data_IF_311738334239
#
_entry.id   IF_311738334239
#
_cell.length_a   1.000
_cell.length_b   1.000
_cell.length_c   1.000
_cell.angle_alpha   90.00
_cell.angle_beta   90.00
_cell.angle_gamma   90.00
#
_symmetry.space_group_name_H-M   'P 1'
#
loop_
_entity.id
_entity.type
_entity.pdbx_description
1 polymer ?
#
# COMPACT_ATOMS: atom_id res chain seq x y z
N UNK A 1 3.25 -6.63 -31.41
CA UNK A 1 2.09 -6.22 -30.23
C UNK A 1 3.09 -5.71 -29.20
N UNK A 2 3.66 -5.37 -28.32
CA UNK A 2 4.19 -4.73 -27.15
C UNK A 2 4.23 -5.64 -25.84
N UNK A 3 4.52 -6.80 -26.27
CA UNK A 3 4.55 -7.85 -24.69
C UNK A 3 5.25 -7.28 -23.71
N UNK A 4 3.74 -6.91 -23.12
CA UNK A 4 4.04 -6.47 -21.59
C UNK A 4 4.92 -7.57 -20.95
N UNK A 5 6.49 -7.16 -20.26
CA UNK A 5 6.85 -7.67 -19.51
C UNK A 5 6.07 -8.56 -18.18
N UNK A 6 6.25 -9.87 -17.68
CA UNK A 6 5.13 -10.31 -16.86
C UNK A 6 5.60 -9.72 -15.52
N UNK A 7 6.85 -10.06 -15.15
CA UNK A 7 7.33 -9.44 -14.00
C UNK A 7 8.44 -8.18 -14.62
N UNK A 8 8.34 -7.18 -13.20
CA UNK A 8 9.36 -5.93 -13.78
C UNK A 8 9.94 -5.82 -12.19
N UNK A 9 11.20 -5.37 -12.21
CA UNK A 9 11.68 -4.99 -10.58
C UNK A 9 10.98 -3.44 -10.89
N UNK A 10 10.38 -2.92 -9.03
CA UNK A 10 10.29 -1.22 -8.80
C UNK A 10 11.37 -1.63 -8.00
N UNK A 11 12.35 0.16 -7.98
CA UNK A 11 12.85 0.40 -6.85
C UNK A 11 11.98 1.28 -5.94
N UNK A 12 12.27 1.15 -5.17
CA UNK A 12 12.08 1.45 -3.52
C UNK A 12 12.76 2.84 -2.84
N UNK A 13 12.64 4.08 -3.18
CA UNK A 13 13.35 5.07 -2.94
C UNK A 13 12.83 5.62 -1.71
N UNK A 14 13.95 6.03 -0.67
CA UNK A 14 13.91 6.78 0.28
C UNK A 14 13.29 8.52 -0.39
N UNK A 15 13.17 9.27 0.81
CA UNK A 15 12.46 10.52 0.71
C UNK A 15 13.97 11.69 0.05
N UNK A 16 15.26 11.18 0.24
CA UNK A 16 16.18 11.38 -0.34
C UNK A 16 16.32 10.90 -2.06
N UNK A 17 15.54 10.52 -2.27
CA UNK A 17 15.29 9.60 -3.83
C UNK A 17 16.56 8.32 -3.96
N UNK A 18 17.65 8.12 -2.66
CA UNK A 18 18.05 6.99 -2.79
C UNK A 18 17.22 5.67 -2.88
N UNK A 19 17.76 4.48 -4.01
CA UNK A 19 17.25 3.36 -3.70
C UNK A 19 17.65 2.52 -2.62
N UNK A 20 16.48 1.93 -1.49
CA UNK A 20 17.04 1.22 -0.29
C UNK A 20 16.24 0.09 -0.35
N UNK A 21 15.64 -0.12 -1.93
CA UNK A 21 15.10 -1.62 -2.08
C UNK A 21 14.90 -1.99 -3.32
N UNK A 22 14.99 -2.83 -3.91
CA UNK A 22 14.43 -3.33 -4.87
C UNK A 22 13.20 -4.65 -4.93
N UNK A 23 12.03 -4.41 -6.07
CA UNK A 23 10.93 -5.68 -5.70
C UNK A 23 10.74 -6.27 -6.76
N UNK A 24 10.61 -7.40 -6.99
CA UNK A 24 9.74 -8.05 -8.00
C UNK A 24 8.36 -7.56 -8.16
N UNK A 25 7.66 -7.33 -8.89
CA UNK A 25 5.93 -7.18 -9.50
C UNK A 25 5.76 -7.43 -10.49
N UNK A 26 4.81 -8.34 -10.58
CA UNK A 26 3.78 -8.40 -11.71
C UNK A 26 3.16 -7.83 -12.16
N UNK A 27 3.09 -7.13 -13.42
CA UNK A 27 1.94 -6.16 -14.11
C UNK A 27 0.44 -6.41 -14.47
N UNK A 28 -0.33 -6.20 -14.23
CA UNK A 28 -1.42 -5.90 -15.01
C UNK A 28 -1.76 -6.76 -16.72
N UNK A 29 -0.82 -6.03 -17.23
CA UNK A 29 -0.84 -6.37 -18.48
C UNK A 29 0.08 -7.66 -18.53
N UNK A 30 0.89 -8.24 -18.26
CA UNK A 30 2.43 -9.28 -17.90
C UNK A 30 1.14 -10.10 -17.42
N UNK A 31 0.21 -9.88 -16.69
CA UNK A 31 -0.83 -11.33 -15.88
C UNK A 31 -1.85 -11.45 -17.54
N UNK A 32 -2.61 -10.69 -17.93
CA UNK A 32 -3.41 -10.68 -18.15
C UNK A 32 -2.82 -11.01 -19.74
N UNK A 33 -1.82 -11.18 -20.72
CA UNK A 33 -1.20 -12.00 -21.13
C UNK A 33 -0.31 -12.99 -20.91
N UNK A 34 -0.25 -13.76 -19.99
CA UNK A 34 0.34 -14.95 -19.58
C UNK A 34 -1.53 -15.72 -19.41
N UNK A 35 -2.41 -15.26 -19.07
CA UNK A 35 -3.35 -15.63 -18.94
C UNK A 35 -4.36 -15.97 -20.33
N UNK A 36 -3.80 -15.48 -21.32
CA UNK A 36 -4.14 -15.29 -22.29
C UNK A 36 -3.66 -16.55 -23.11
N UNK A 37 -2.12 -17.18 -23.03
CA UNK A 37 -1.60 -17.95 -23.46
C UNK A 37 -1.52 -19.48 -22.77
N UNK A 38 -2.50 -19.29 -21.40
CA UNK A 38 -2.81 -20.65 -20.99
C UNK A 38 -4.45 -20.42 -20.48
N UNK A 39 -4.85 -20.40 -21.96
CA UNK A 39 -6.18 -20.24 -22.12
C UNK A 39 -7.34 -19.82 -20.92
N UNK A 40 -7.64 -18.23 -21.43
CA UNK A 40 -8.11 -17.49 -20.35
C UNK A 40 -9.25 -17.58 -21.19
N UNK A 41 -10.73 -18.02 -20.55
CA UNK A 41 -11.80 -18.01 -21.55
C UNK A 41 -12.65 -16.78 -21.28
N UNK A 42 -12.77 -16.23 -19.85
CA UNK A 42 -13.79 -15.15 -19.69
C UNK A 42 -13.07 -14.25 -18.13
N UNK A 43 -13.30 -12.88 -18.11
CA UNK A 43 -12.93 -12.27 -17.10
C UNK A 43 -14.30 -11.60 -16.90
N UNK A 44 -14.76 -11.64 -15.22
CA UNK A 44 -15.94 -10.89 -15.17
C UNK A 44 -16.16 -10.49 -13.56
N UNK A 45 -16.35 -9.37 -13.64
CA UNK A 45 -15.99 -8.62 -12.52
C UNK A 45 -17.30 -7.93 -11.55
N UNK A 46 -17.74 -8.21 -11.04
CA UNK A 46 -19.01 -7.31 -9.78
C UNK A 46 -18.38 -6.76 -8.35
N UNK A 47 -19.11 -5.71 -8.72
CA UNK A 47 -18.88 -4.59 -7.61
C UNK A 47 -19.70 -5.20 -6.42
N UNK A 48 -19.00 -5.35 -5.75
CA UNK A 48 -19.40 -5.86 -4.05
C UNK A 48 -20.34 -4.76 -2.62
N UNK A 49 -18.98 -3.82 -2.98
CA UNK A 49 -19.49 -2.58 -2.20
C UNK A 49 -18.90 -1.53 -2.75
N UNK A 50 -20.22 -0.62 -2.61
CA UNK A 50 -19.63 0.72 -2.98
C UNK A 50 -19.43 1.90 -2.01
N UNK A 51 -18.25 2.71 -2.45
CA UNK A 51 -17.58 3.77 -1.15
C UNK A 51 -18.97 4.51 -0.64
N UNK A 52 -18.77 4.69 0.54
CA UNK A 52 -19.96 5.62 1.44
C UNK A 52 -18.72 6.15 2.26
N UNK A 53 -19.52 7.39 2.82
CA UNK A 53 -18.66 7.63 4.42
C UNK A 53 -19.04 6.59 5.44
N UNK A 54 -20.08 6.00 5.36
CA UNK A 54 -20.09 5.12 6.53
C UNK A 54 -19.01 3.73 6.47
N UNK A 55 -18.42 3.12 5.24
CA UNK A 55 -17.79 2.68 5.05
C UNK A 55 -16.21 3.12 4.89
N UNK A 56 -16.22 3.85 5.14
CA UNK A 56 -14.42 4.95 5.16
C UNK A 56 -13.86 4.84 3.25
N UNK A 57 -14.80 5.32 2.69
CA UNK A 57 -14.82 5.44 0.99
C UNK A 57 -14.36 4.03 0.63
N UNK A 58 -14.36 2.79 1.18
CA UNK A 58 -14.35 1.59 0.79
C UNK A 58 -15.19 0.98 -0.22
N UNK A 59 -14.63 0.65 -1.69
CA UNK A 59 -15.14 0.04 -2.34
C UNK A 59 -14.45 -1.48 -2.47
N UNK A 60 -15.04 -2.44 -2.90
CA UNK A 60 -15.03 -3.81 -2.74
C UNK A 60 -15.40 -4.22 -3.81
N UNK A 61 -14.65 -5.52 -5.10
CA UNK A 61 -14.90 -5.51 -6.39
C UNK A 61 -14.59 -7.30 -5.64
N UNK A 62 -15.57 -8.10 -7.06
CA UNK A 62 -15.22 -9.48 -6.82
C UNK A 62 -14.22 -9.47 -8.80
N UNK A 63 -13.73 -10.42 -8.88
CA UNK A 63 -13.31 -10.70 -10.17
C UNK A 63 -13.49 -12.51 -10.36
N UNK A 64 -14.26 -13.27 -11.26
CA UNK A 64 -14.24 -14.47 -11.45
C UNK A 64 -13.04 -14.44 -12.73
N UNK A 65 -12.02 -15.27 -12.95
CA UNK A 65 -11.53 -15.16 -14.09
C UNK A 65 -11.50 -17.09 -14.54
N UNK A 66 -12.15 -16.98 -15.49
CA UNK A 66 -12.11 -18.93 -16.45
C UNK A 66 -11.29 -18.94 -17.33
N UNK A 67 -10.38 -20.09 -17.25
CA UNK A 67 -9.34 -20.77 -17.79
C UNK A 67 -9.77 -22.11 -18.10
N UNK A 68 -8.67 -22.72 -18.91
CA UNK A 68 -8.95 -24.43 -19.11
C UNK A 68 -8.60 -25.20 -17.98
N UNK A 69 -8.05 -24.76 -17.10
CA UNK A 69 -7.46 -25.36 -15.92
C UNK A 69 -8.83 -24.84 -14.64
N UNK A 70 -9.73 -24.22 -14.52
CA UNK A 70 -10.44 -24.02 -13.67
C UNK A 70 -11.20 -22.81 -13.74
N UNK A 71 -11.99 -22.41 -12.56
CA UNK A 71 -12.37 -21.22 -12.19
C UNK A 71 -11.56 -20.64 -11.16
N UNK A 72 -11.20 -19.22 -11.06
CA UNK A 72 -10.41 -19.01 -10.18
C UNK A 72 -11.13 -17.37 -9.81
N UNK A 73 -11.78 -16.70 -7.89
CA UNK A 73 -12.61 -16.18 -8.13
C UNK A 73 -12.13 -15.37 -6.95
N UNK A 74 -11.45 -13.86 -7.02
CA UNK A 74 -10.82 -13.16 -5.89
C UNK A 74 -11.79 -11.85 -5.41
N UNK A 75 -11.40 -11.30 -4.26
CA UNK A 75 -11.52 -9.77 -4.40
C UNK A 75 -10.55 -8.89 -4.15
N UNK A 76 -10.68 -7.64 -4.38
CA UNK A 76 -9.86 -6.59 -4.24
C UNK A 76 -10.71 -5.40 -3.35
N UNK A 77 -9.62 -4.86 -2.91
CA UNK A 77 -10.34 -3.92 -1.86
C UNK A 77 -9.56 -2.59 -2.08
N UNK A 78 -10.44 -1.44 -2.65
CA UNK A 78 -9.56 -0.19 -2.39
C UNK A 78 -10.73 1.30 -1.44
N UNK A 79 -9.64 2.21 -0.62
CA UNK A 79 -10.07 2.77 0.30
C UNK A 79 -9.21 4.15 -0.01
N UNK A 80 -9.48 5.30 0.53
CA UNK A 80 -8.18 6.62 1.20
C UNK A 80 -7.24 6.34 1.35
N UNK A 81 -7.39 5.26 2.27
CA UNK A 81 -6.43 4.55 3.00
C UNK A 81 -4.69 3.88 2.37
N UNK A 82 -5.41 3.18 1.72
CA UNK A 82 -4.77 2.12 1.06
C UNK A 82 -4.43 2.18 -0.85
N UNK A 83 -5.15 3.63 -1.07
CA UNK A 83 -4.33 4.04 -2.16
C UNK A 83 -3.80 5.55 -1.98
N UNK A 84 -2.75 5.59 -2.95
CA UNK A 84 -2.08 6.96 -3.28
C UNK A 84 -3.72 7.87 -3.79
N UNK A 85 -3.03 9.41 -3.21
CA UNK A 85 -3.81 10.24 -3.34
C UNK A 85 -4.68 10.56 -4.56
N UNK A 86 -3.70 10.35 -6.04
CA UNK A 86 -4.17 10.49 -6.95
C UNK A 86 -5.09 9.64 -7.28
N UNK A 87 -5.54 8.31 -7.20
CA UNK A 87 -6.02 7.47 -7.10
C UNK A 87 -7.54 7.63 -6.34
N UNK A 88 -7.79 8.36 -5.15
CA UNK A 88 -8.57 8.26 -4.55
C UNK A 88 -10.33 8.66 -5.75
N UNK A 89 -10.33 9.34 -6.18
CA UNK A 89 -11.22 9.68 -7.49
C UNK A 89 -11.54 8.39 -8.39
N UNK A 90 -11.02 7.35 -7.74
CA UNK A 90 -10.86 6.31 -9.14
C UNK A 90 -11.13 4.38 -8.25
N UNK A 91 -11.53 4.87 -7.14
CA UNK A 91 -11.18 3.60 -5.75
C UNK A 91 -11.99 2.70 -6.45
N UNK A 92 -13.40 2.89 -6.69
CA UNK A 92 -14.08 1.83 -7.76
C UNK A 92 -13.08 0.63 -8.72
N UNK A 93 -12.44 1.92 -9.80
CA UNK A 93 -11.71 0.86 -10.64
C UNK A 93 -10.64 0.33 -10.21
N UNK A 94 -9.90 0.98 -8.93
CA UNK A 94 -8.28 0.11 -8.39
C UNK A 94 -9.14 -0.95 -8.01
N UNK A 95 -10.60 -0.78 -7.13
CA UNK A 95 -10.65 -2.44 -6.46
C UNK A 95 -10.90 -3.66 -7.57
N UNK A 96 -11.53 -2.91 -8.80
CA UNK A 96 -12.05 -3.91 -9.74
C UNK A 96 -10.16 -4.52 -10.26
N UNK A 97 -9.50 -3.28 -10.69
CA UNK A 97 -8.14 -3.55 -11.28
C UNK A 97 -7.37 -4.75 -10.07
N UNK A 98 -7.55 -4.71 -8.80
CA UNK A 98 -7.21 -6.02 -7.34
C UNK A 98 -7.50 -6.96 -7.91
N UNK A 99 -8.67 -6.99 -7.44
CA UNK A 99 -9.92 -8.22 -7.90
C UNK A 99 -9.43 -8.93 -9.07
N UNK A 100 -9.22 -8.09 -10.37
CA UNK A 100 -8.52 -9.00 -11.91
C UNK A 100 -7.28 -9.30 -11.51
N UNK A 101 -6.52 -8.37 -10.66
CA UNK A 101 -5.35 -8.75 -11.00
C UNK A 101 -4.29 -10.13 -9.65
N UNK A 102 -5.29 -10.38 -8.69
CA UNK A 102 -5.48 -11.30 -7.58
C UNK A 102 -5.77 -13.03 -8.23
N UNK A 103 -6.90 -12.26 -9.23
CA UNK A 103 -7.80 -13.79 -9.87
C UNK A 103 -6.79 -14.44 -10.81
N UNK A 104 -6.02 -13.38 -11.66
CA UNK A 104 -5.13 -13.90 -12.63
C UNK A 104 -3.81 -14.48 -12.41
N UNK A 105 -3.58 -13.77 -11.14
CA UNK A 105 -2.37 -14.18 -10.70
C UNK A 105 -2.21 -16.03 -10.09
N UNK A 106 -3.72 -16.14 -9.57
CA UNK A 106 -3.98 -17.60 -9.12
C UNK A 106 -4.24 -18.37 -10.21
N UNK A 107 -4.73 -17.69 -11.44
CA UNK A 107 -4.96 -18.58 -12.70
C UNK A 107 -3.95 -19.45 -13.62
N UNK A 108 -2.59 -18.33 -12.93
CA UNK A 108 -1.01 -18.47 -13.86
C UNK A 108 -0.16 -18.76 -13.06
N UNK A 109 -0.70 -19.12 -11.25
CA UNK A 109 0.40 -19.70 -10.78
C UNK A 109 1.32 -18.86 -10.08
N UNK A 110 1.54 -17.51 -10.13
CA UNK A 110 2.14 -16.74 -9.95
C UNK A 110 1.97 -16.33 -8.31
N UNK A 111 3.14 -16.40 -7.12
CA UNK A 111 3.05 -16.11 -5.72
C UNK A 111 3.64 -14.14 -5.66
N UNK A 112 3.79 -13.84 -7.08
CA UNK A 112 4.67 -12.59 -7.20
C UNK A 112 3.61 -11.34 -6.74
N UNK A 113 3.52 -10.72 -5.95
CA UNK A 113 2.48 -9.29 -5.82
C UNK A 113 2.68 -8.61 -7.19
N UNK A 114 1.02 -8.44 -7.48
CA UNK A 114 0.78 -7.30 -8.58
C UNK A 114 1.20 -6.31 -8.39
N UNK A 115 1.56 -5.07 -8.87
CA UNK A 115 2.07 -3.94 -8.68
C UNK A 115 0.83 -2.52 -8.31
N UNK A 116 -0.21 -3.04 -8.50
CA UNK A 116 -1.67 -2.48 -8.10
C UNK A 116 -1.80 -3.12 -6.68
N UNK A 117 -1.07 -4.05 -6.37
CA UNK A 117 -1.09 -4.01 -4.81
C UNK A 117 -0.12 -3.87 -3.61
N UNK A 118 1.00 -3.26 -4.70
CA UNK A 118 2.44 -2.75 -3.98
C UNK A 118 2.04 -1.36 -2.67
N UNK A 119 1.19 -0.91 -3.18
CA UNK A 119 0.83 0.40 -2.51
C UNK A 119 -0.20 0.16 -1.13
N UNK A 120 -0.57 -1.00 -0.98
CA UNK A 120 -1.26 -1.17 0.17
C UNK A 120 0.12 -1.73 1.44
N UNK A 121 0.75 -2.85 0.58
CA UNK A 121 2.49 -2.66 1.31
C UNK A 121 3.41 -2.06 2.08
N UNK A 122 3.54 -0.88 1.54
CA UNK A 122 3.66 0.19 1.87
C UNK A 122 3.44 1.90 2.07
N UNK A 123 2.30 1.53 2.21
CA UNK A 123 1.30 2.05 3.37
C UNK A 123 1.72 3.99 3.08
N UNK A 124 1.26 4.29 2.18
CA UNK A 124 0.96 5.75 1.84
C UNK A 124 2.21 6.49 1.99
N UNK A 125 3.29 6.06 2.20
CA UNK A 125 4.55 6.69 1.44
C UNK A 125 4.78 7.11 -0.28
N UNK A 126 4.69 8.80 -0.19
CA UNK A 126 4.57 9.54 -1.23
C UNK A 126 6.26 9.19 -2.49
N UNK A 127 5.32 8.01 -3.27
CA UNK A 127 6.04 7.72 -4.43
C UNK A 127 5.94 8.39 -5.58
N UNK A 128 6.44 8.95 -6.16
CA UNK A 128 6.55 10.60 -7.02
C UNK A 128 6.88 9.26 -7.80
N UNK A 129 5.73 8.86 -8.62
CA UNK A 129 6.27 7.69 -10.00
C UNK A 129 5.34 8.74 -11.40
N UNK A 130 6.80 8.86 -11.87
CA UNK A 130 6.47 9.92 -12.97
C UNK A 130 5.50 9.51 -14.34
N UNK A 131 4.78 9.37 -14.08
CA UNK A 131 3.55 8.83 -15.68
C UNK A 131 3.07 9.75 -15.98
N UNK A 132 3.86 10.24 -17.42
CA UNK A 132 3.37 11.19 -18.49
C UNK A 132 2.18 10.79 -19.04
N UNK A 133 1.52 11.58 -18.56
CA UNK A 133 -0.30 11.99 -19.08
C UNK A 133 -0.55 12.74 -19.19
N UNK A 134 -0.31 13.72 -20.55
CA UNK A 134 -1.31 15.77 -20.64
C UNK A 134 -2.73 15.42 -20.22
N UNK A 135 -2.61 16.48 -19.53
CA UNK A 135 -4.18 16.98 -19.66
C UNK A 135 -4.25 18.28 -18.65
N UNK A 136 -4.61 19.42 -18.97
CA UNK A 136 -4.52 20.87 -18.61
C UNK A 136 -5.10 21.18 -17.37
N UNK A 137 -4.86 22.02 -16.80
CA UNK A 137 -5.52 22.47 -15.53
C UNK A 137 -6.62 23.53 -15.35
N UNK A 138 -7.82 23.42 -14.44
CA UNK A 138 -8.76 24.87 -14.19
C UNK A 138 -8.26 24.62 -12.64
N UNK A 139 -8.16 26.02 -12.02
CA UNK A 139 -7.87 26.56 -10.74
C UNK A 139 -9.42 26.52 -10.02
N UNK A 140 -8.74 26.75 -9.21
CA UNK A 140 -9.06 27.79 -7.41
C UNK A 140 -10.10 26.93 -6.61
N UNK A 141 -9.70 26.88 -5.27
CA UNK A 141 -9.53 27.43 -4.22
C UNK A 141 -8.72 27.06 -3.06
N UNK A 142 -7.66 27.99 -2.53
CA UNK A 142 -6.93 28.19 -1.50
C UNK A 142 -7.61 28.03 -0.15
N UNK A 143 -7.43 26.90 0.47
CA UNK A 143 -7.64 26.41 1.75
C UNK A 143 -6.84 26.00 2.52
N UNK A 144 -6.21 26.56 3.64
CA UNK A 144 -5.19 26.13 4.28
C UNK A 144 -5.01 24.75 4.90
N UNK A 145 -3.70 23.86 4.16
CA UNK A 145 -3.72 22.58 3.99
C UNK A 145 -2.54 22.67 5.30
N UNK A 146 -3.30 21.72 6.13
CA UNK A 146 -2.64 21.64 7.19
C UNK A 146 -1.62 20.47 6.71
N UNK A 147 -0.32 20.58 7.04
CA UNK A 147 0.85 19.68 6.75
C UNK A 147 0.51 18.19 7.01
N UNK A 148 0.64 17.35 6.60
CA UNK A 148 0.47 15.92 6.32
C UNK A 148 1.05 15.21 7.80
N UNK A 149 2.29 15.77 8.52
CA UNK A 149 2.51 15.84 9.16
C UNK A 149 2.28 15.79 10.80
N UNK A 150 1.05 16.82 10.15
CA UNK A 150 0.55 17.37 11.82
C UNK A 150 -0.83 16.44 12.18
N UNK A 151 -0.83 15.65 11.11
CA UNK A 151 -2.37 14.79 11.31
C UNK A 151 -1.55 13.63 12.48
N UNK A 152 -2.26 13.17 13.19
CA UNK A 152 -2.20 11.99 14.03
C UNK A 152 -1.70 10.78 14.17
N UNK A 153 -0.67 10.32 14.82
CA UNK A 153 0.09 9.55 14.43
C UNK A 153 -0.69 8.22 13.58
N UNK A 154 -0.28 7.35 12.03
CA UNK A 154 -1.27 6.02 11.93
C UNK A 154 -1.25 4.54 12.44
N UNK A 155 -1.94 4.16 12.42
CA UNK A 155 -2.40 2.24 13.07
C UNK A 155 -1.08 1.91 12.21
N UNK A 156 -0.76 2.18 11.32
CA UNK A 156 0.68 1.36 10.72
C UNK A 156 1.94 1.91 12.00
N UNK A 157 2.11 3.17 11.78
CA UNK A 157 3.28 3.58 12.93
C UNK A 157 3.23 3.19 14.38
N UNK A 158 1.85 3.10 14.84
CA UNK A 158 1.92 2.45 15.95
C UNK A 158 2.25 1.15 15.68
N UNK A 159 1.43 0.03 15.25
CA UNK A 159 2.08 -1.37 14.99
C UNK A 159 3.45 -1.58 14.88
N UNK A 160 4.31 -0.90 14.24
CA UNK A 160 5.70 -0.41 13.45
C UNK A 160 6.21 -0.45 14.66
N UNK A 161 6.07 0.97 15.31
CA UNK A 161 6.96 1.29 17.23
C UNK A 161 6.77 0.00 18.17
N UNK A 162 5.38 -0.66 18.58
CA UNK A 162 5.48 -1.87 18.94
C UNK A 162 6.36 -2.94 18.55
N UNK A 163 6.35 -3.08 17.19
CA UNK A 163 6.84 -4.12 16.76
C UNK A 163 8.77 -4.12 17.18
N UNK A 164 8.75 -2.83 16.65
CA UNK A 164 10.35 -2.68 16.87
C UNK A 164 11.14 -2.74 18.46
N UNK A 165 9.62 -2.34 19.32
CA UNK A 165 10.05 -2.57 21.32
C UNK A 165 9.88 -3.86 21.58
N UNK A 166 9.24 -4.48 20.73
CA UNK A 166 9.20 -6.38 20.84
C UNK A 166 10.55 -7.13 20.54
N UNK A 167 11.20 -6.55 19.25
CA UNK A 167 12.34 -6.87 19.18
C UNK A 167 13.33 -6.52 20.07
N UNK A 168 13.25 -5.83 20.80
CA UNK A 168 14.46 -4.85 21.76
C UNK A 168 13.36 -5.91 23.40
N UNK A 169 13.12 -6.98 22.91
CA UNK A 169 12.41 -7.69 24.13
C UNK A 169 11.90 -7.38 25.07
N UNK A 170 10.65 -6.07 24.64
CA UNK A 170 9.70 -5.15 25.77
C UNK A 170 8.90 -6.27 25.47
N UNK A 171 7.80 -6.29 26.39
CA UNK A 171 6.40 -6.89 26.38
C UNK A 171 5.44 -5.36 25.89
N UNK A 172 4.09 -5.90 25.51
CA UNK A 172 3.44 -4.95 24.78
C UNK A 172 2.81 -4.02 25.75
N UNK A 173 2.91 -4.22 27.13
CA UNK A 173 2.55 -3.35 28.55
C UNK A 173 3.64 -2.02 28.43
N UNK A 174 5.23 -3.23 28.81
CA UNK A 174 6.24 -2.25 28.75
C UNK A 174 6.47 -1.13 27.45
N UNK A 175 5.89 -1.73 26.39
CA UNK A 175 6.06 -0.45 25.20
C UNK A 175 5.32 -0.05 25.19
N UNK A 176 4.19 0.18 25.19
CA UNK A 176 3.08 0.70 25.82
C UNK A 176 3.70 2.19 26.44
N UNK A 177 3.73 1.73 27.94
CA UNK A 177 4.06 2.75 29.06
C UNK A 177 5.67 2.99 28.56
N UNK A 178 6.73 2.53 28.22
CA UNK A 178 7.49 3.04 27.66
C UNK A 178 7.41 3.99 26.07
N UNK A 179 6.16 4.06 25.46
CA UNK A 179 6.20 5.38 24.10
C UNK A 179 5.36 6.40 24.80
N UNK A 180 4.23 5.79 25.69
CA UNK A 180 3.75 7.24 26.37
C UNK A 180 4.65 8.15 27.13
N UNK A 181 5.67 7.65 28.12
CA UNK A 181 6.65 8.44 28.59
C UNK A 181 7.45 8.85 27.62
N UNK A 182 8.11 8.76 26.39
CA UNK A 182 8.92 9.00 25.04
C UNK A 182 8.06 10.50 24.12
N UNK A 183 6.87 10.00 24.55
CA UNK A 183 5.80 11.26 23.38
C UNK A 183 5.61 12.31 24.70
N UNK A 184 5.56 11.62 25.48
CA UNK A 184 5.47 12.50 26.63
C UNK A 184 3.84 12.93 26.95
N UNK A 185 2.88 12.07 26.13
CA UNK A 185 1.24 12.08 26.57
C UNK A 185 0.84 11.01 26.79
N UNK A 186 -0.34 11.00 27.77
CA UNK A 186 -1.58 10.30 27.83
C UNK A 186 -2.18 9.71 26.82
N UNK A 187 -2.50 9.75 25.88
CA UNK A 187 -2.67 9.23 24.97
C UNK A 187 -2.02 9.20 23.14
N UNK A 188 -1.94 8.42 22.48
CA UNK A 188 -1.52 8.25 20.66
C UNK A 188 -1.92 8.96 20.11
N UNK A 189 -3.10 9.40 20.37
CA UNK A 189 -4.45 10.50 19.86
C UNK A 189 -3.69 11.71 19.28
N UNK A 190 -2.73 12.13 20.46
CA UNK A 190 -2.04 13.45 20.38
C UNK A 190 -0.49 13.39 19.65
N UNK A 191 -0.54 12.35 19.24
CA UNK A 191 1.42 11.65 18.74
C UNK A 191 0.83 12.40 16.81
N UNK A 192 1.66 13.09 17.10
CA UNK A 192 1.62 13.39 15.30
C UNK A 192 2.69 12.48 14.39
N UNK A 193 2.62 12.21 13.00
CA UNK A 193 3.27 11.02 12.34
C UNK A 193 4.08 12.11 11.84
N UNK A 194 4.83 13.16 12.18
CA UNK A 194 6.36 13.37 12.12
C UNK A 194 6.63 12.96 13.42
N UNK A 195 6.55 13.43 14.71
CA UNK A 195 6.90 12.43 16.18
C UNK A 195 6.96 11.62 16.02
N UNK A 196 6.05 10.34 15.58
CA UNK A 196 6.03 8.85 15.33
C UNK A 196 7.42 8.32 14.00
N UNK A 197 7.37 9.28 13.44
CA UNK A 197 8.52 8.98 12.06
C UNK A 197 9.68 9.09 13.03
N UNK A 198 9.98 10.04 13.51
CA UNK A 198 10.99 10.72 14.50
C UNK A 198 12.15 9.64 15.42
N UNK A 199 10.95 9.03 16.49
CA UNK A 199 10.63 7.73 17.16
C UNK A 199 11.48 6.68 16.29
N UNK A 200 10.66 6.52 15.35
CA UNK A 200 10.91 4.82 14.65
C UNK A 200 12.32 5.22 14.16
N UNK A 201 12.78 5.98 13.92
CA UNK A 201 13.94 6.73 13.07
C UNK A 201 15.06 6.11 14.15
N UNK A 202 15.31 6.88 15.32
CA UNK A 202 15.56 6.68 16.32
C UNK A 202 15.82 5.63 16.84
N UNK A 203 14.84 4.64 17.07
CA UNK A 203 15.06 3.42 17.43
C UNK A 203 15.58 2.50 16.61
N UNK A 204 15.63 2.58 15.27
CA UNK A 204 16.32 1.73 13.81
C UNK A 204 17.70 2.08 14.44
N UNK A 205 18.64 3.49 14.62
CA UNK A 205 20.00 4.18 14.83
C UNK A 205 20.50 3.49 15.88
N UNK A 206 19.31 3.36 17.16
CA UNK A 206 20.04 2.76 18.09
C UNK A 206 20.14 0.79 18.50
N UNK A 207 19.46 0.39 17.18
CA UNK A 207 19.75 -1.23 16.58
C UNK A 207 20.74 -1.25 16.03
N UNK A 208 21.25 -0.52 15.45
CA UNK A 208 22.74 -0.49 14.08
C UNK A 208 23.97 -0.14 15.43
N UNK A 209 23.93 0.39 16.46
CA UNK A 209 24.96 0.97 17.60
C UNK A 209 25.70 -0.55 18.00
N UNK A 210 26.95 -1.47 17.51
CA UNK A 210 27.29 -2.38 18.22
C UNK A 210 27.48 -1.52 19.89
N UNK A 211 27.20 -2.88 20.87
CA UNK A 211 27.33 -2.25 21.96
C UNK A 211 28.77 -2.73 22.34
N UNK A 212 29.60 -1.44 21.98
CA UNK A 212 31.06 -1.51 23.25
C UNK A 212 31.20 -1.97 24.24
N UNK A 213 31.49 -3.19 24.50
CA UNK A 213 31.58 -3.86 26.10
C UNK A 213 33.61 -3.60 26.31
#
# INVERSE_FOLDING_TARGET
>A
MRNGNLVTTIEIKDKQGRVVATKEVVTYAGLLNRAHQEGLKTIVTRLIQTPSKDNEMTAISMAKVVTEKGVFIECGDANPGNVNSKIIPHIIRMSVTRAKARAMRDAVNIGVISLEELAEEFGNGNGNGNGNGSGNPLSTDRAKSTTDSDKPMSVSQRKYLFRLLAEKGKTEEEAESWLRAAFEVESFDHVTRKVASDMINHLLESANQPEEH
#
